data_IF_415036449904
#
_entry.id   IF_415036449904
#
_cell.length_a   1.000
_cell.length_b   1.000
_cell.length_c   1.000
_cell.angle_alpha   90.00
_cell.angle_beta   90.00
_cell.angle_gamma   90.00
#
_symmetry.space_group_name_H-M   'P 1'
#
loop_
_entity.id
_entity.type
_entity.pdbx_description
1 polymer ?
#
# COMPACT_ATOMS: atom_id res chain seq x y z
N UNK A 1 -3.59 -17.82 13.41
CA UNK A 1 -2.50 -17.51 13.41
C UNK A 1 -2.80 -15.64 13.17
N UNK A 2 -2.25 -15.48 13.79
CA UNK A 2 -2.12 -13.53 14.11
C UNK A 2 -1.15 -12.96 13.23
N UNK A 3 -1.49 -11.76 12.54
CA UNK A 3 -0.71 -10.97 11.16
C UNK A 3 -0.19 -9.76 12.17
N UNK A 4 1.65 -9.93 12.63
CA UNK A 4 2.18 -8.94 12.72
C UNK A 4 2.63 -7.41 11.85
N UNK A 5 1.98 -6.39 12.24
CA UNK A 5 2.56 -5.43 11.35
C UNK A 5 3.83 -5.22 10.98
N UNK A 6 4.42 -5.20 9.38
CA UNK A 6 5.21 -5.23 9.10
C UNK A 6 6.22 -4.32 9.46
N UNK A 7 8.01 -4.46 9.21
CA UNK A 7 8.53 -3.35 9.10
C UNK A 7 9.46 -3.03 7.50
N UNK A 8 9.36 -1.56 7.53
CA UNK A 8 9.75 -1.26 6.17
C UNK A 8 11.45 -1.27 6.43
N UNK A 9 12.07 -1.61 5.87
CA UNK A 9 13.59 -0.86 6.16
C UNK A 9 13.53 0.01 4.46
N UNK A 10 14.27 1.24 5.32
CA UNK A 10 15.06 2.44 4.34
C UNK A 10 15.62 1.98 3.41
N UNK A 11 14.92 1.97 2.20
CA UNK A 11 15.58 1.72 0.65
C UNK A 11 16.62 2.28 0.33
N UNK A 12 17.26 3.18 0.62
CA UNK A 12 18.64 4.02 0.10
C UNK A 12 17.83 3.89 -1.54
N UNK A 13 19.05 4.55 -2.28
CA UNK A 13 18.87 4.87 -3.51
C UNK A 13 18.13 5.29 -4.53
N UNK A 14 17.81 5.25 -5.94
CA UNK A 14 16.68 6.55 -5.84
C UNK A 14 15.48 5.72 -6.62
N UNK A 15 14.63 6.27 -6.19
CA UNK A 15 13.25 5.82 -6.07
C UNK A 15 12.49 5.53 -7.80
N UNK A 16 11.96 4.40 -7.94
CA UNK A 16 11.37 3.58 -9.18
C UNK A 16 10.76 4.79 -10.01
N UNK A 17 10.42 4.74 -11.15
CA UNK A 17 9.70 5.80 -12.56
C UNK A 17 8.58 5.06 -12.22
N UNK A 18 8.33 3.67 -12.08
CA UNK A 18 7.03 2.92 -12.42
C UNK A 18 6.49 2.68 -11.09
N UNK A 19 5.27 1.95 -10.93
CA UNK A 19 4.78 1.05 -9.94
C UNK A 19 5.61 0.19 -10.11
N UNK A 20 6.14 -0.55 -8.55
CA UNK A 20 6.54 -1.53 -8.30
C UNK A 20 6.10 -2.46 -7.29
N UNK A 21 5.80 -3.95 -7.80
CA UNK A 21 4.79 -4.83 -7.05
C UNK A 21 5.75 -6.04 -6.66
N UNK A 22 5.60 -6.24 -5.39
CA UNK A 22 6.34 -7.61 -5.27
C UNK A 22 4.95 -7.94 -3.76
N UNK A 23 5.42 -9.58 -4.15
CA UNK A 23 4.55 -10.19 -2.85
C UNK A 23 5.88 -10.93 -1.85
N UNK A 24 5.93 -10.85 -0.97
CA UNK A 24 6.37 -10.83 0.22
C UNK A 24 5.63 -12.50 0.41
N UNK A 25 4.28 -12.59 0.29
CA UNK A 25 4.17 -14.08 0.53
C UNK A 25 2.67 -14.13 -0.33
N UNK A 26 2.14 -15.07 -1.05
CA UNK A 26 0.77 -15.34 -1.17
C UNK A 26 0.01 -15.64 -0.34
N UNK A 27 -1.39 -15.38 -0.40
CA UNK A 27 -2.66 -16.08 0.24
C UNK A 27 -2.56 -17.04 -0.26
N UNK A 28 -4.26 -17.55 0.84
CA UNK A 28 -4.61 -18.94 0.09
C UNK A 28 -5.86 -18.85 -0.44
N UNK A 29 -6.47 -17.69 0.09
CA UNK A 29 -8.37 -17.31 -0.21
C UNK A 29 -8.25 -16.36 -1.73
N UNK A 30 -9.21 -16.18 -1.68
CA UNK A 30 -9.89 -15.63 -2.73
C UNK A 30 -9.24 -14.33 -3.62
N UNK A 31 -9.25 -13.89 -5.25
CA UNK A 31 -8.28 -13.45 -5.60
C UNK A 31 -9.11 -11.74 -5.87
N UNK A 32 -8.43 -10.49 -4.73
CA UNK A 32 -9.22 -9.76 -5.49
C UNK A 32 -8.97 -9.23 -6.66
N UNK A 33 -10.18 -8.03 -7.04
CA UNK A 33 -10.28 -7.83 -8.37
C UNK A 33 -11.39 -6.23 -8.20
N UNK A 34 -11.21 -5.40 -9.39
CA UNK A 34 -12.18 -4.84 -9.23
C UNK A 34 -13.09 -4.63 -9.01
N UNK A 35 -14.11 -3.56 -8.19
CA UNK A 35 -15.39 -4.08 -7.75
C UNK A 35 -15.35 -4.40 -6.49
N UNK A 36 -14.44 -5.29 -5.87
CA UNK A 36 -14.57 -5.89 -4.91
C UNK A 36 -14.37 -4.70 -3.56
N UNK A 37 -15.38 -4.97 -2.75
CA UNK A 37 -15.13 -4.22 -1.30
C UNK A 37 -14.00 -5.15 -0.64
N UNK A 38 -12.67 -4.68 -0.28
CA UNK A 38 -11.64 -5.28 0.60
C UNK A 38 -11.64 -4.64 1.58
N UNK A 39 -11.00 -5.65 2.47
CA UNK A 39 -10.44 -5.08 3.97
C UNK A 39 -8.62 -5.13 3.80
N UNK A 40 -8.14 -3.86 3.78
CA UNK A 40 -6.16 -3.92 4.21
C UNK A 40 -5.92 -3.40 5.07
N UNK A 41 -5.30 -3.74 5.90
CA UNK A 41 -4.34 -3.70 6.81
C UNK A 41 -2.63 -3.21 6.16
N UNK A 42 -2.43 -2.01 6.38
CA UNK A 42 -1.37 -1.54 5.36
C UNK A 42 -0.31 -0.34 6.19
N UNK A 43 0.95 -0.09 6.02
CA UNK A 43 2.16 0.24 6.52
C UNK A 43 2.44 1.30 5.73
N UNK A 44 2.79 2.28 5.38
CA UNK A 44 3.35 3.50 4.41
C UNK A 44 4.33 4.30 5.37
N UNK A 45 5.61 4.00 3.97
CA UNK A 45 6.57 4.74 4.54
C UNK A 45 6.96 6.05 3.40
N UNK A 46 7.22 7.09 3.36
CA UNK A 46 8.39 7.84 2.58
C UNK A 46 9.54 7.42 2.29
N UNK A 47 9.56 6.98 0.87
CA UNK A 47 10.71 6.38 -0.05
C UNK A 47 12.24 6.91 0.67
N UNK A 48 11.97 8.74 0.46
CA UNK A 48 13.47 9.50 0.66
C UNK A 48 13.78 9.51 2.24
N UNK A 49 12.99 9.19 2.90
CA UNK A 49 13.16 9.24 4.70
C UNK A 49 13.56 8.05 4.98
N UNK A 50 12.43 6.90 5.13
CA UNK A 50 11.92 5.80 5.61
C UNK A 50 10.99 5.88 6.79
N UNK A 51 10.91 7.48 6.73
CA UNK A 51 9.62 7.48 8.42
C UNK A 51 8.13 7.14 7.73
N UNK A 52 7.20 6.26 8.61
CA UNK A 52 6.10 6.22 8.34
C UNK A 52 4.87 7.65 8.72
N UNK A 53 4.21 6.88 7.36
CA UNK A 53 3.10 8.49 7.71
C UNK A 53 1.67 7.91 7.77
N UNK A 54 1.57 6.85 7.55
CA UNK A 54 0.09 6.59 7.92
C UNK A 54 0.60 4.31 7.73
N UNK A 55 -0.33 4.23 8.74
CA UNK A 55 -0.68 2.40 9.44
C UNK A 55 -2.59 2.25 9.44
N UNK A 56 -2.40 1.48 8.82
CA UNK A 56 -4.11 1.27 9.90
C UNK A 56 -3.85 0.29 10.98
N UNK A 57 -2.60 -0.47 10.78
CA UNK A 57 -2.29 -1.01 12.34
C UNK A 57 -2.44 -0.24 14.08
N UNK A 58 -2.12 1.03 13.91
CA UNK A 58 -2.72 2.07 14.74
C UNK A 58 -3.83 2.25 15.15
N UNK A 59 -4.71 1.83 14.22
CA UNK A 59 -5.86 2.58 14.60
C UNK A 59 -6.36 0.36 15.10
N UNK A 60 -5.69 -0.36 14.80
CA UNK A 60 -6.09 -1.36 15.44
C UNK A 60 -7.82 -2.20 14.38
N UNK A 61 -7.38 -1.58 13.16
CA UNK A 61 -8.78 -1.82 12.09
C UNK A 61 -7.92 -1.77 10.79
N UNK A 62 -8.46 -2.81 10.14
CA UNK A 62 -8.18 -2.54 8.58
C UNK A 62 -9.22 -1.34 7.55
N UNK A 63 -8.24 -1.33 6.62
CA UNK A 63 -9.20 -0.12 6.05
C UNK A 63 -9.87 -0.61 4.87
N UNK A 64 -11.39 -0.55 4.84
CA UNK A 64 -12.48 -1.25 4.26
C UNK A 64 -12.82 -0.57 2.94
N UNK A 65 -12.43 -0.49 1.20
CA UNK A 65 -12.56 -0.06 0.43
C UNK A 65 -13.12 -0.71 -0.45
N UNK A 66 -14.25 0.00 -1.32
CA UNK A 66 -13.94 -0.61 -3.16
C UNK A 66 -13.29 -0.32 -4.01
N UNK A 67 -12.13 -1.38 -4.41
CA UNK A 67 -11.47 -2.08 -4.90
C UNK A 67 -11.59 -1.09 -6.50
N UNK A 68 -10.57 -0.29 -7.35
CA UNK A 68 -10.89 0.41 -8.59
C UNK A 68 -11.47 1.00 -8.99
N UNK A 69 -12.36 2.23 -7.90
CA UNK A 69 -13.16 3.10 -7.69
C UNK A 69 -12.86 4.02 -7.34
N UNK A 70 -11.49 4.06 -7.54
CA UNK A 70 -11.23 6.04 -6.77
C UNK A 70 -11.02 6.38 -5.19
N UNK A 71 -11.24 5.13 -4.76
CA UNK A 71 -11.30 5.65 -3.16
C UNK A 71 -10.07 6.12 -2.66
N UNK A 72 -9.10 5.38 -3.40
CA UNK A 72 -7.64 5.48 -2.73
C UNK A 72 -6.86 5.67 -4.25
N UNK A 73 -5.79 6.03 -3.65
CA UNK A 73 -4.74 6.10 -4.73
C UNK A 73 -4.62 5.45 -5.95
N UNK A 74 -4.13 6.01 -6.50
CA UNK A 74 -4.08 5.28 -7.84
C UNK A 74 -3.28 3.74 -7.89
N UNK A 75 -1.63 3.79 -7.39
CA UNK A 75 -1.11 2.84 -7.14
C UNK A 75 -1.46 1.64 -6.40
N UNK A 76 -3.31 1.90 -5.09
CA UNK A 76 -3.32 0.68 -4.61
C UNK A 76 -4.46 0.38 -5.75
N UNK A 77 -5.19 1.09 -6.14
CA UNK A 77 -6.23 0.65 -7.33
C UNK A 77 -5.56 -0.48 -8.32
N UNK A 78 -4.44 0.24 -8.89
CA UNK A 78 -3.14 -0.53 -9.72
C UNK A 78 -2.46 -2.28 -8.86
N UNK A 79 -2.49 -1.62 -7.49
CA UNK A 79 -1.55 -2.64 -6.83
C UNK A 79 -1.62 -3.95 -6.50
N UNK A 80 -3.27 -3.45 -5.66
CA UNK A 80 -3.85 -4.34 -4.84
C UNK A 80 -4.29 -5.87 -5.64
N UNK A 81 -5.04 -5.06 -6.83
CA UNK A 81 -5.86 -6.35 -7.57
C UNK A 81 -5.04 -7.55 -7.62
N UNK A 82 -5.47 -8.70 -7.72
CA UNK A 82 -4.42 -9.57 -7.76
C UNK A 82 -4.08 -10.16 -6.60
N UNK A 83 -3.94 -9.90 -5.48
CA UNK A 83 -3.46 -10.27 -4.27
C UNK A 83 -4.78 -11.39 -3.73
N UNK A 84 -4.41 -12.33 -2.97
CA UNK A 84 -5.47 -13.11 -2.34
C UNK A 84 -5.36 -13.03 -0.59
N UNK A 85 -6.47 -13.22 -0.21
CA UNK A 85 -6.97 -13.10 0.91
C UNK A 85 -5.91 -13.80 1.92
N UNK A 86 -5.10 -13.39 2.61
CA UNK A 86 -4.04 -13.51 3.41
C UNK A 86 -2.81 -13.47 2.97
N UNK A 87 -2.61 -12.53 1.64
CA UNK A 87 -1.20 -12.23 1.12
C UNK A 87 -0.96 -10.94 1.29
N UNK A 88 0.36 -10.55 1.47
CA UNK A 88 1.18 -9.46 1.92
C UNK A 88 2.04 -9.10 0.42
N UNK A 89 2.08 -8.12 0.27
CA UNK A 89 2.63 -7.29 -1.08
C UNK A 89 2.73 -6.11 -0.44
N UNK A 90 4.18 -5.85 -1.35
CA UNK A 90 4.74 -4.43 -1.36
C UNK A 90 4.74 -3.67 -2.39
N UNK A 91 4.45 -2.26 -2.37
CA UNK A 91 3.71 -1.79 -3.67
C UNK A 91 5.11 -0.57 -3.23
N UNK A 92 5.83 -0.28 -4.39
CA UNK A 92 6.58 1.14 -4.68
C UNK A 92 5.68 2.35 -5.41
N UNK A 93 5.22 3.14 -5.20
CA UNK A 93 4.45 3.89 -5.46
C UNK A 93 5.08 5.16 -6.34
N UNK A 94 5.00 5.89 -7.21
CA UNK A 94 5.86 7.00 -7.92
C UNK A 94 4.88 7.79 -7.26
N UNK A 95 5.09 9.13 -7.44
CA UNK A 95 4.03 10.03 -6.59
C UNK A 95 3.00 10.58 -7.70
N UNK A 96 3.36 10.46 -8.92
CA UNK A 96 2.15 9.85 -10.54
C UNK A 96 1.07 9.63 -9.91
N UNK A 97 1.24 8.20 -9.18
CA UNK A 97 -0.05 7.22 -9.20
C UNK A 97 -0.06 7.55 -7.43
N UNK A 98 -0.07 8.35 -6.69
CA UNK A 98 0.36 8.79 -5.35
C UNK A 98 -0.56 10.10 -5.38
N UNK A 99 0.50 11.23 -4.17
CA UNK A 99 -0.17 12.36 -4.20
C UNK A 99 0.60 13.39 -5.00
N UNK A 100 1.01 13.13 -5.52
CA UNK A 100 1.78 14.14 -6.96
C UNK A 100 2.59 14.93 -6.81
N UNK A 101 2.70 16.19 -7.13
CA UNK A 101 3.11 17.66 -6.84
C UNK A 101 2.83 18.26 -5.86
N UNK A 102 1.69 17.68 -5.23
CA UNK A 102 1.15 18.04 -3.93
C UNK A 102 1.59 17.86 -2.59
N UNK A 103 1.73 17.15 -2.57
CA UNK A 103 2.17 16.07 -1.25
C UNK A 103 1.11 15.84 -0.89
N UNK A 104 0.69 15.81 0.76
CA UNK A 104 -0.19 15.34 1.15
C UNK A 104 0.17 15.87 2.48
N UNK A 105 -0.39 17.60 3.18
CA UNK A 105 -0.55 17.94 4.46
C UNK A 105 1.13 18.30 4.67
N UNK A 106 1.25 18.01 5.79
CA UNK A 106 2.46 17.46 6.45
C UNK A 106 3.44 16.34 6.34
N UNK A 107 2.75 15.61 5.86
CA UNK A 107 3.25 14.19 6.53
C UNK A 107 3.65 13.32 4.70
N UNK A 108 3.12 14.19 3.86
CA UNK A 108 3.82 13.51 2.67
C UNK A 108 4.32 14.39 1.45
N UNK A 109 5.45 14.60 1.36
CA UNK A 109 6.06 15.92 0.26
C UNK A 109 5.67 15.64 -0.82
N UNK A 110 6.03 17.15 -1.61
CA UNK A 110 5.34 17.32 -3.01
C UNK A 110 6.77 16.31 -3.63
N UNK A 111 6.42 15.18 -4.77
CA UNK A 111 6.83 14.97 -5.06
C UNK A 111 7.49 13.29 -4.53
N UNK A 112 6.78 12.93 -3.48
CA UNK A 112 7.72 11.83 -2.82
C UNK A 112 7.16 10.78 -3.26
N UNK A 113 7.76 9.50 -3.85
CA UNK A 113 7.64 7.87 -3.90
C UNK A 113 7.31 7.44 -2.29
N UNK A 114 5.80 6.82 -2.54
CA UNK A 114 5.78 6.13 -1.09
C UNK A 114 6.42 4.68 -1.27
N UNK A 115 6.06 3.62 -0.32
CA UNK A 115 6.50 2.35 -0.14
C UNK A 115 4.94 1.95 0.64
N UNK A 116 4.82 0.82 0.37
CA UNK A 116 3.80 0.37 0.91
C UNK A 116 3.51 -0.96 1.26
N UNK A 117 3.21 -1.11 2.42
CA UNK A 117 3.16 -2.97 2.67
C UNK A 117 1.52 -3.35 3.01
N UNK A 118 0.88 -3.76 2.08
CA UNK A 118 -0.62 -3.86 2.34
C UNK A 118 -0.52 -6.16 2.56
N UNK A 119 -1.49 -5.89 3.64
CA UNK A 119 -2.18 -6.96 4.14
C UNK A 119 -3.60 -7.38 3.57
N UNK A 120 -4.02 -8.21 2.60
CA UNK A 120 -5.48 -8.87 2.14
C UNK A 120 -5.88 -9.54 3.11
N UNK A 121 -6.86 -8.87 4.29
CA UNK A 121 -7.66 -9.41 5.48
C UNK A 121 -8.90 -9.63 4.52
N UNK A 122 -9.58 -9.57 3.71
CA UNK A 122 -11.02 -10.25 3.57
C UNK A 122 -11.54 -9.41 1.92
N UNK A 123 -12.32 -9.99 1.44
CA UNK A 123 -12.73 -9.94 0.28
C UNK A 123 -14.38 -9.28 0.38
#
# INVERSE_FOLDING_TARGET
>A
MSIDKPEIDFPGGEPPAELEITDIWEGNGAVAKAGDMVQVHYVGVAFSTGEEFDASWSQDAPLEFELGAGRVIAGWDQGVPGMKVGGRRQLIIPPDLAYGDRGAGNVIAPGETLIFVCDLVSI
#
